data_IF_346984401038
#
_entry.id   IF_346984401038
#
_cell.length_a   1.000
_cell.length_b   1.000
_cell.length_c   1.000
_cell.angle_alpha   90.00
_cell.angle_beta   90.00
_cell.angle_gamma   90.00
#
_symmetry.space_group_name_H-M   'P 1'
#
loop_
_entity.id
_entity.type
_entity.pdbx_description
1 polymer ?
#
# COMPACT_ATOMS: atom_id res chain seq x y z
N UNK A 1 82.75 -18.05 -13.52
CA UNK A 1 81.29 -18.78 -13.12
C UNK A 1 80.06 -18.55 -13.15
N UNK A 2 78.99 -19.27 -13.79
CA UNK A 2 78.16 -19.56 -14.29
C UNK A 2 76.63 -19.06 -13.40
N UNK A 3 76.00 -18.25 -13.95
CA UNK A 3 74.56 -18.50 -13.09
C UNK A 3 73.31 -17.77 -14.72
N UNK A 4 72.93 -18.70 -14.77
CA UNK A 4 71.57 -18.98 -15.93
C UNK A 4 70.27 -18.33 -14.55
N UNK A 5 69.58 -17.67 -15.34
CA UNK A 5 68.38 -17.19 -15.09
C UNK A 5 67.23 -17.85 -15.53
N UNK A 6 66.59 -18.76 -15.15
CA UNK A 6 65.39 -19.31 -15.94
C UNK A 6 64.06 -18.23 -15.44
N UNK A 7 63.29 -17.97 -16.68
CA UNK A 7 62.12 -17.46 -16.17
C UNK A 7 60.96 -18.55 -16.13
N UNK A 8 59.90 -18.55 -14.69
CA UNK A 8 58.87 -19.02 -14.45
C UNK A 8 57.62 -17.86 -15.13
N UNK A 9 56.82 -18.34 -15.87
CA UNK A 9 55.44 -17.48 -15.84
C UNK A 9 54.94 -19.03 -14.94
N UNK A 10 53.97 -17.75 -14.12
CA UNK A 10 53.02 -18.61 -13.39
C UNK A 10 51.58 -18.03 -14.47
N UNK A 11 50.94 -19.31 -14.61
CA UNK A 11 49.96 -19.19 -14.74
C UNK A 11 48.65 -19.02 -14.23
N UNK A 12 48.43 -17.84 -14.17
CA UNK A 12 46.71 -17.29 -13.43
C UNK A 12 45.51 -18.35 -14.04
N UNK A 13 45.22 -19.34 -13.87
CA UNK A 13 43.88 -19.91 -14.15
C UNK A 13 42.46 -19.24 -12.96
N UNK A 14 41.95 -17.75 -13.87
CA UNK A 14 41.05 -17.11 -13.68
C UNK A 14 39.52 -18.62 -13.15
N UNK A 15 39.30 -18.48 -12.09
CA UNK A 15 37.96 -19.90 -12.31
C UNK A 15 36.71 -18.30 -11.94
N UNK A 16 36.31 -18.51 -13.04
CA UNK A 16 34.98 -17.56 -13.30
C UNK A 16 34.04 -18.29 -12.57
N UNK A 17 33.59 -17.78 -11.10
CA UNK A 17 32.32 -18.14 -10.10
C UNK A 17 31.30 -17.41 -10.75
N UNK A 18 30.27 -18.50 -11.53
CA UNK A 18 29.04 -17.71 -12.28
C UNK A 18 28.39 -17.87 -11.02
N UNK A 19 28.10 -16.32 -11.14
CA UNK A 19 27.27 -15.91 -9.92
C UNK A 19 25.82 -16.77 -10.50
N UNK A 20 25.07 -17.09 -9.90
CA UNK A 20 23.59 -17.95 -10.29
C UNK A 20 22.92 -16.60 -10.37
N UNK A 21 22.58 -16.05 -11.74
CA UNK A 21 21.20 -15.06 -12.17
C UNK A 21 19.99 -15.67 -10.90
N UNK A 22 19.79 -14.95 -10.15
CA UNK A 22 18.59 -15.07 -9.31
C UNK A 22 17.55 -14.88 -10.43
N UNK A 23 16.96 -15.98 -10.47
CA UNK A 23 16.15 -15.82 -11.44
C UNK A 23 15.15 -14.78 -10.90
N UNK A 24 14.18 -13.78 -11.77
CA UNK A 24 13.12 -12.87 -11.53
C UNK A 24 12.17 -14.02 -11.00
N UNK A 25 11.54 -13.88 -9.79
CA UNK A 25 10.65 -14.39 -8.84
C UNK A 25 8.83 -14.38 -9.55
N UNK A 26 8.30 -12.91 -10.39
CA UNK A 26 7.63 -13.19 -10.63
C UNK A 26 7.60 -12.81 -12.38
N UNK A 27 6.70 -13.68 -13.21
CA UNK A 27 6.83 -13.00 -14.98
C UNK A 27 5.51 -12.35 -14.95
N UNK A 28 5.61 -10.48 -15.09
CA UNK A 28 4.26 -10.14 -15.56
C UNK A 28 3.78 -9.90 -16.99
N UNK A 29 2.94 -10.20 -17.13
CA UNK A 29 2.13 -10.18 -18.24
C UNK A 29 2.20 -8.42 -18.72
N UNK A 30 2.09 -8.33 -20.24
CA UNK A 30 1.74 -6.96 -20.71
C UNK A 30 0.52 -5.92 -20.16
N UNK A 31 1.14 -5.25 -19.77
CA UNK A 31 -0.01 -3.82 -19.36
C UNK A 31 -1.01 -3.88 -20.20
N UNK A 32 -2.39 -4.12 -19.42
CA UNK A 32 -3.19 -3.80 -20.17
C UNK A 32 -4.93 -2.49 -19.02
N UNK A 33 -5.12 -1.66 -19.88
CA UNK A 33 -5.94 -0.51 -19.01
C UNK A 33 -7.36 -1.26 -17.99
N UNK A 34 -7.33 -0.74 -16.88
CA UNK A 34 -8.32 -0.93 -15.88
C UNK A 34 -9.75 -0.29 -16.18
N UNK A 35 -9.83 0.70 -17.34
CA UNK A 35 -11.06 1.72 -17.66
C UNK A 35 -10.48 1.64 -19.18
N UNK A 36 -12.25 1.33 -19.64
CA UNK A 36 -12.66 1.54 -20.87
C UNK A 36 -12.48 3.09 -21.45
N UNK A 37 -12.80 4.14 -20.78
CA UNK A 37 -12.48 5.83 -20.72
C UNK A 37 -11.37 5.98 -21.33
N UNK A 38 -10.88 6.45 -22.49
CA UNK A 38 -9.42 6.88 -22.59
C UNK A 38 -10.15 8.70 -22.83
N UNK A 39 -9.19 9.36 -22.71
CA UNK A 39 -9.59 10.57 -23.07
C UNK A 39 -8.27 11.97 -22.91
N UNK A 40 -8.14 12.74 -23.47
CA UNK A 40 -7.38 13.90 -23.27
C UNK A 40 -7.38 14.57 -21.90
N UNK A 41 -8.31 14.76 -21.19
CA UNK A 41 -8.29 15.31 -20.60
C UNK A 41 -9.12 14.39 -19.07
N UNK A 42 -8.78 12.92 -19.07
CA UNK A 42 -8.91 12.12 -17.82
C UNK A 42 -7.57 11.88 -16.68
N UNK A 43 -7.83 12.43 -16.01
CA UNK A 43 -7.63 11.92 -14.78
C UNK A 43 -7.49 11.19 -13.57
N UNK A 44 -6.80 9.70 -13.54
CA UNK A 44 -7.67 8.78 -12.04
C UNK A 44 -6.35 8.97 -11.20
N UNK A 45 -6.76 9.09 -9.91
CA UNK A 45 -5.86 8.72 -8.75
C UNK A 45 -6.20 7.89 -7.77
N UNK A 46 -4.95 7.37 -7.83
CA UNK A 46 -4.81 6.06 -6.61
C UNK A 46 -4.47 6.60 -5.53
N UNK A 47 -4.77 7.23 -4.74
CA UNK A 47 -4.45 7.72 -3.68
C UNK A 47 -4.92 7.22 -2.28
N UNK A 48 -5.35 6.32 -1.75
CA UNK A 48 -5.95 5.47 -1.10
C UNK A 48 -5.19 5.72 -0.20
N UNK A 49 -5.88 5.76 1.14
CA UNK A 49 -4.97 5.64 2.99
C UNK A 49 -4.68 4.08 2.63
N UNK A 50 -3.15 3.90 3.12
CA UNK A 50 -2.29 2.05 3.01
C UNK A 50 -2.75 1.34 1.65
N UNK A 51 -2.64 2.50 0.52
CA UNK A 51 -2.66 2.23 -1.02
C UNK A 51 -3.24 0.79 -1.52
N UNK A 52 -4.52 0.76 -0.90
CA UNK A 52 -5.89 -0.25 -0.98
C UNK A 52 -6.67 -0.07 -2.10
N UNK A 53 -5.74 0.03 -3.40
CA UNK A 53 -6.47 0.62 -4.43
C UNK A 53 -7.13 -0.78 -5.57
N UNK A 54 -6.43 -1.83 -4.86
CA UNK A 54 -6.71 -3.28 -5.86
C UNK A 54 -6.59 -4.50 -4.98
N UNK A 55 -7.35 -5.16 -4.87
CA UNK A 55 -7.80 -6.39 -3.97
C UNK A 55 -8.43 -7.95 -5.30
N UNK A 56 -8.09 -9.20 -4.84
CA UNK A 56 -8.28 -10.75 -4.82
C UNK A 56 -9.67 -10.91 -4.53
N UNK A 57 -10.56 -11.67 -4.40
CA UNK A 57 -11.74 -12.50 -3.88
C UNK A 57 -12.10 -13.00 -4.94
N UNK A 58 -11.45 -14.79 -4.65
CA UNK A 58 -11.43 -15.59 -6.01
C UNK A 58 -10.62 -15.42 -7.29
N UNK A 59 -11.25 -16.03 -7.69
CA UNK A 59 -10.68 -15.50 -8.80
C UNK A 59 -11.29 -14.17 -9.93
N UNK A 60 -11.62 -13.31 -8.84
CA UNK A 60 -12.39 -12.18 -9.49
C UNK A 60 -11.08 -11.06 -8.60
N UNK A 61 -10.76 -10.30 -9.77
CA UNK A 61 -9.63 -8.93 -9.69
C UNK A 61 -10.75 -7.86 -9.11
N UNK A 62 -10.85 -6.67 -8.08
CA UNK A 62 -11.09 -5.34 -8.73
C UNK A 62 -10.16 -4.21 -8.42
N UNK A 63 -10.60 -3.38 -8.94
CA UNK A 63 -9.96 -1.96 -8.86
C UNK A 63 -10.44 -0.83 -8.45
N UNK A 64 -10.67 0.12 -7.83
CA UNK A 64 -11.02 1.12 -7.29
C UNK A 64 -10.20 2.52 -7.13
N UNK A 65 -10.58 3.48 -7.97
CA UNK A 65 -9.62 4.79 -8.44
C UNK A 65 -10.72 5.53 -8.15
N UNK A 66 -10.37 7.23 -7.96
CA UNK A 66 -11.06 8.25 -8.38
C UNK A 66 -10.58 8.95 -9.68
N UNK A 67 -11.78 9.05 -10.76
CA UNK A 67 -11.70 10.04 -11.73
C UNK A 67 -12.22 11.34 -11.72
N UNK A 68 -12.37 12.28 -12.48
CA UNK A 68 -13.00 13.63 -13.39
C UNK A 68 -13.65 13.03 -14.47
N UNK A 69 -14.18 12.04 -15.18
CA UNK A 69 -14.95 11.64 -16.50
C UNK A 69 -16.12 12.20 -16.19
N UNK A 70 -16.91 12.67 -15.06
CA UNK A 70 -18.00 12.86 -14.86
C UNK A 70 -18.10 14.28 -14.70
N UNK A 71 -16.69 14.91 -14.80
CA UNK A 71 -16.59 16.77 -15.33
C UNK A 71 -16.24 16.88 -13.47
N UNK A 72 -16.03 16.01 -12.42
CA UNK A 72 -16.08 16.34 -11.32
C UNK A 72 -15.56 14.98 -10.61
N UNK A 73 -14.29 14.75 -9.49
CA UNK A 73 -14.06 13.78 -9.21
C UNK A 73 -14.54 12.37 -8.35
N UNK A 74 -15.19 11.74 -9.33
CA UNK A 74 -16.07 10.37 -8.37
C UNK A 74 -14.93 9.23 -8.04
N UNK A 75 -15.67 8.42 -7.22
CA UNK A 75 -15.10 6.82 -7.03
C UNK A 75 -15.79 5.86 -8.12
N UNK A 76 -14.62 5.14 -8.65
CA UNK A 76 -15.44 4.20 -9.13
C UNK A 76 -14.72 3.06 -8.93
N UNK A 77 -15.30 1.81 -9.75
CA UNK A 77 -14.62 0.47 -9.58
C UNK A 77 -15.02 -0.92 -10.75
N UNK A 78 -14.04 -1.06 -11.11
CA UNK A 78 -13.62 -2.38 -12.23
C UNK A 78 -13.28 -3.53 -11.55
N UNK A 79 -13.86 -5.20 -12.64
CA UNK A 79 -13.95 -6.04 -12.16
C UNK A 79 -12.90 -6.44 -13.25
N UNK A 80 -12.34 -8.00 -12.72
CA UNK A 80 -11.59 -8.56 -13.68
C UNK A 80 -11.68 -10.35 -13.98
N UNK A 81 -12.61 -11.02 -14.21
CA UNK A 81 -12.92 -12.37 -14.39
C UNK A 81 -11.74 -13.38 -15.08
N UNK A 82 -10.59 -12.86 -15.33
CA UNK A 82 -10.00 -13.26 -16.51
C UNK A 82 -9.65 -12.54 -17.79
N UNK A 83 -9.35 -12.30 -18.63
CA UNK A 83 -9.33 -11.37 -19.85
C UNK A 83 -9.13 -10.02 -19.22
N UNK A 84 -10.03 -8.94 -19.97
CA UNK A 84 -10.15 -7.83 -19.85
C UNK A 84 -11.10 -7.48 -18.82
N UNK A 85 -10.95 -5.93 -18.01
CA UNK A 85 -11.50 -5.24 -17.08
C UNK A 85 -13.33 -5.14 -17.67
N UNK A 86 -13.95 -5.45 -16.79
CA UNK A 86 -15.63 -4.96 -16.86
C UNK A 86 -16.21 -4.53 -15.87
N UNK A 87 -17.65 -4.12 -16.31
CA UNK A 87 -18.49 -3.91 -15.00
C UNK A 87 -18.02 -2.75 -13.96
N UNK A 88 -17.36 -1.72 -14.91
CA UNK A 88 -16.94 -0.40 -14.48
C UNK A 88 -18.45 0.33 -13.68
N UNK A 89 -18.25 0.41 -12.66
CA UNK A 89 -19.22 1.58 -12.04
C UNK A 89 -18.71 2.19 -11.41
N UNK A 90 -19.55 3.60 -10.83
CA UNK A 90 -19.38 4.75 -9.88
C UNK A 90 -19.98 4.15 -9.11
N UNK A 91 -19.63 3.97 -7.75
CA UNK A 91 -19.27 3.55 -6.10
C UNK A 91 -20.25 4.79 -5.29
N UNK A 92 -19.69 5.73 -5.88
CA UNK A 92 -20.08 7.49 -4.71
C UNK A 92 -21.41 7.59 -5.18
N UNK A 93 -21.74 9.06 -4.78
CA UNK A 93 -23.23 9.56 -5.31
C UNK A 93 -22.69 10.78 -6.14
N UNK A 94 -23.39 11.89 -6.11
CA UNK A 94 -23.38 12.87 -7.07
C UNK A 94 -22.60 13.88 -6.46
N UNK A 95 -21.68 13.83 -5.13
CA UNK A 95 -20.52 14.53 -4.64
C UNK A 95 -19.36 14.21 -5.22
N UNK A 96 -18.65 15.58 -4.74
CA UNK A 96 -16.95 15.04 -4.99
C UNK A 96 -16.69 14.12 -4.06
N UNK A 97 -15.94 12.93 -4.79
CA UNK A 97 -15.39 11.95 -3.53
C UNK A 97 -13.75 11.19 -4.36
N UNK A 98 -13.28 10.87 -3.51
CA UNK A 98 -11.95 10.70 -3.20
C UNK A 98 -11.70 9.16 -2.47
N UNK A 99 -10.21 9.18 -2.70
CA UNK A 99 -9.35 8.02 -2.54
C UNK A 99 -10.36 6.43 -2.16
N UNK A 100 -10.97 6.06 -2.93
CA UNK A 100 -11.76 4.51 -2.73
C UNK A 100 -10.22 3.41 -2.35
N UNK A 101 -10.75 2.92 -1.06
CA UNK A 101 -9.78 1.85 -0.80
C UNK A 101 -11.01 0.59 -0.82
N UNK A 102 -10.73 -0.61 -1.20
CA UNK A 102 -11.27 -2.05 -1.76
C UNK A 102 -10.13 -3.29 -1.03
N UNK A 103 -11.10 -3.82 -0.37
CA UNK A 103 -10.80 -5.93 0.11
C UNK A 103 -11.82 -6.56 -0.22
N UNK A 104 -11.31 -7.68 -0.62
CA UNK A 104 -12.13 -8.64 -0.85
C UNK A 104 -12.60 -9.55 0.19
N UNK A 105 -13.83 -10.02 0.17
CA UNK A 105 -14.72 -11.11 0.83
C UNK A 105 -14.34 -12.30 0.88
N UNK A 106 -13.84 -12.85 -0.34
CA UNK A 106 -14.42 -14.07 -0.80
C UNK A 106 -15.50 -14.32 -2.05
N UNK A 107 -15.60 -15.45 -2.33
CA UNK A 107 -16.84 -15.81 -3.25
C UNK A 107 -16.93 -14.34 -4.40
N UNK A 108 -16.12 -13.68 -4.98
CA UNK A 108 -15.99 -12.29 -5.78
C UNK A 108 -16.58 -11.42 -5.17
N UNK A 109 -16.78 -10.76 -3.91
CA UNK A 109 -17.07 -9.93 -3.24
C UNK A 109 -16.51 -9.24 -2.84
N UNK A 110 -16.90 -7.83 -2.68
CA UNK A 110 -16.18 -6.97 -2.13
C UNK A 110 -16.45 -5.85 -1.09
N UNK A 111 -15.33 -4.92 -0.41
CA UNK A 111 -16.03 -3.76 0.08
C UNK A 111 -15.30 -2.55 -0.42
N UNK A 112 -15.73 -1.80 -0.98
CA UNK A 112 -15.07 -0.62 -1.12
C UNK A 112 -15.78 0.79 0.31
N UNK A 113 -14.40 1.42 0.68
CA UNK A 113 -15.45 2.79 1.44
C UNK A 113 -14.34 3.63 0.77
N UNK A 114 -14.63 4.67 0.59
CA UNK A 114 -14.54 6.46 0.15
C UNK A 114 -14.92 7.54 0.72
N UNK A 115 -14.25 8.13 0.89
CA UNK A 115 -14.60 9.68 0.70
C UNK A 115 -15.75 10.94 0.08
N UNK A 116 -16.55 11.24 0.55
CA UNK A 116 -17.84 11.91 -0.05
C UNK A 116 -18.45 12.84 0.51
N UNK A 117 -18.64 14.27 0.61
CA UNK A 117 -19.05 15.72 1.32
C UNK A 117 -18.70 15.15 2.66
N UNK A 118 -16.72 15.18 2.86
CA UNK A 118 -16.76 15.16 4.73
C UNK A 118 -16.92 14.43 5.52
N UNK A 119 -17.67 13.52 4.71
CA UNK A 119 -18.37 11.80 4.92
C UNK A 119 -17.34 10.65 4.98
N UNK A 120 -17.14 9.39 5.40
CA UNK A 120 -16.78 7.98 5.18
C UNK A 120 -18.01 7.39 4.82
N UNK A 121 -17.89 6.69 3.70
CA UNK A 121 -18.95 5.91 3.25
C UNK A 121 -18.33 4.33 2.85
N UNK A 122 -19.25 3.33 2.86
CA UNK A 122 -18.66 1.52 2.65
C UNK A 122 -19.86 1.04 1.71
N UNK A 123 -19.61 0.30 0.90
CA UNK A 123 -20.52 0.01 0.41
C UNK A 123 -20.04 -1.64 0.17
N UNK A 124 -20.92 -3.20 -0.44
CA UNK A 124 -20.54 -4.05 -0.95
C UNK A 124 -20.55 -4.06 -2.09
N UNK A 125 -19.31 -4.50 -3.04
CA UNK A 125 -19.87 -4.64 -4.46
C UNK A 125 -19.16 -5.79 -5.19
N UNK A 126 -19.87 -6.20 -6.14
CA UNK A 126 -19.59 -7.54 -7.29
C UNK A 126 -19.80 -7.30 -8.63
N UNK A 127 -19.62 -8.19 -9.24
CA UNK A 127 -18.92 -8.07 -10.65
C UNK A 127 -20.36 -7.86 -11.38
N UNK A 128 -21.88 -7.69 -10.73
CA UNK A 128 -22.80 -7.37 -11.21
C UNK A 128 -23.73 -7.17 -10.06
N UNK A 129 -23.17 -6.61 -8.95
CA UNK A 129 -23.96 -6.16 -7.80
C UNK A 129 -23.42 -4.88 -7.54
N UNK A 130 -24.22 -3.97 -6.18
CA UNK A 130 -23.95 -3.26 -5.62
C UNK A 130 -24.80 -2.90 -4.37
N UNK A 131 -24.39 -2.99 -3.36
CA UNK A 131 -25.32 -3.03 -2.20
C UNK A 131 -25.86 -1.46 -1.56
N UNK A 132 -26.37 -1.05 -1.18
CA UNK A 132 -26.63 0.14 -0.83
C UNK A 132 -25.42 0.98 0.28
N UNK A 133 -25.42 1.89 -0.01
CA UNK A 133 -23.86 2.99 0.74
C UNK A 133 -24.92 2.88 2.22
N UNK A 134 -23.52 2.53 2.69
CA UNK A 134 -23.53 3.15 4.71
C UNK A 134 -22.45 3.73 5.18
N UNK A 135 -22.95 5.12 5.62
CA UNK A 135 -22.50 5.76 6.20
C UNK A 135 -21.52 5.69 7.21
N UNK A 136 -20.54 5.77 7.45
CA UNK A 136 -19.78 5.21 8.61
C UNK A 136 -19.24 6.48 9.82
N UNK A 137 -18.51 7.51 9.38
CA UNK A 137 -18.53 8.79 9.98
C UNK A 137 -19.41 9.28 10.74
N UNK A 138 -19.72 9.95 11.87
CA UNK A 138 -20.20 10.90 12.55
C UNK A 138 -20.18 12.24 12.56
N UNK A 139 -18.91 12.67 12.09
CA UNK A 139 -18.11 13.95 12.02
C UNK A 139 -17.66 14.02 10.74
N UNK A 140 -17.10 15.34 9.87
CA UNK A 140 -16.32 15.64 9.35
C UNK A 140 -14.95 14.36 9.23
N UNK A 141 -14.36 13.41 8.23
CA UNK A 141 -13.88 12.67 7.77
C UNK A 141 -13.01 12.56 6.21
N UNK A 142 -11.88 12.13 6.36
CA UNK A 142 -11.28 11.88 5.53
C UNK A 142 -10.25 10.86 5.60
N UNK A 143 -9.62 10.32 4.25
CA UNK A 143 -8.55 9.32 4.08
C UNK A 143 -9.28 7.59 4.59
N UNK A 144 -9.76 7.31 4.02
CA UNK A 144 -10.99 5.81 4.77
C UNK A 144 -9.74 4.82 3.99
N UNK A 145 -9.69 3.78 4.80
CA UNK A 145 -9.25 2.32 4.40
C UNK A 145 -9.70 1.09 5.13
N UNK A 146 -9.74 -0.02 4.32
CA UNK A 146 -10.20 -1.20 4.65
C UNK A 146 -9.55 -2.32 4.87
N UNK A 147 -9.66 -3.27 5.39
CA UNK A 147 -9.14 -4.32 5.05
C UNK A 147 -10.12 -5.66 5.66
N UNK A 148 -9.93 -7.32 5.10
CA UNK A 148 -10.40 -8.48 5.72
C UNK A 148 -9.99 -9.51 6.08
N UNK A 149 -10.36 -10.16 6.73
CA UNK A 149 -9.50 -11.08 6.78
C UNK A 149 -11.07 -12.41 7.62
N UNK A 150 -11.39 -13.68 6.52
CA UNK A 150 -12.51 -14.49 6.68
C UNK A 150 -13.29 -13.98 7.28
N UNK A 151 -14.26 -13.30 6.63
CA UNK A 151 -15.21 -12.61 6.49
C UNK A 151 -15.28 -11.20 7.43
N UNK A 152 -14.35 -11.40 8.64
CA UNK A 152 -14.01 -9.74 9.04
C UNK A 152 -13.96 -9.13 8.67
N UNK A 153 -14.44 -7.81 8.69
CA UNK A 153 -14.35 -6.56 7.86
C UNK A 153 -14.07 -5.19 8.96
N UNK A 154 -12.93 -4.62 8.41
CA UNK A 154 -12.76 -3.20 9.34
C UNK A 154 -12.24 -2.35 8.50
N UNK A 155 -12.58 -1.01 8.72
CA UNK A 155 -12.57 0.07 8.26
C UNK A 155 -11.67 1.40 8.96
N UNK A 156 -10.67 1.88 8.67
CA UNK A 156 -10.44 3.37 9.66
C UNK A 156 -10.10 4.37 8.83
N UNK A 157 -10.11 5.67 9.04
CA UNK A 157 -10.08 6.32 8.48
C UNK A 157 -10.01 8.19 9.84
N UNK A 158 -9.70 8.97 9.62
CA UNK A 158 -9.71 10.39 10.38
C UNK A 158 -10.70 10.99 10.26
N UNK A 159 -11.28 11.21 11.36
CA UNK A 159 -12.59 12.02 12.29
C UNK A 159 -12.31 12.93 12.93
N UNK A 160 -13.41 14.32 12.86
CA UNK A 160 -13.20 14.90 13.46
C UNK A 160 -13.46 15.34 14.87
N UNK A 161 -12.04 15.40 15.86
CA UNK A 161 -12.40 14.99 17.53
C UNK A 161 -11.99 16.27 17.89
N UNK A 162 -12.87 17.37 18.52
CA UNK A 162 -12.57 18.74 19.06
C UNK A 162 -11.88 19.66 17.76
N UNK A 163 -10.76 19.92 17.90
CA UNK A 163 -10.26 20.88 16.90
C UNK A 163 -9.25 20.36 15.75
N UNK A 164 -9.09 18.92 16.19
CA UNK A 164 -8.16 17.61 15.19
C UNK A 164 -8.74 16.28 14.63
N UNK A 165 -8.58 15.79 13.70
CA UNK A 165 -8.78 14.76 13.31
C UNK A 165 -8.38 13.44 14.21
N UNK A 166 -8.98 12.37 14.85
CA UNK A 166 -8.21 11.51 14.79
C UNK A 166 -8.95 10.29 14.54
N UNK A 167 -7.96 9.24 14.47
CA UNK A 167 -8.06 8.20 13.92
C UNK A 167 -9.27 7.42 14.08
N UNK A 168 -9.95 7.03 13.47
CA UNK A 168 -11.27 5.97 14.56
C UNK A 168 -11.25 4.54 13.96
N UNK A 169 -11.42 3.52 14.33
CA UNK A 169 -11.53 2.07 13.48
C UNK A 169 -12.89 1.53 13.95
N UNK A 170 -13.82 0.63 12.92
CA UNK A 170 -14.81 0.40 13.05
C UNK A 170 -15.04 -1.36 12.15
N UNK A 171 -15.56 -2.46 12.28
CA UNK A 171 -16.10 -3.39 12.47
C UNK A 171 -17.39 -3.53 12.33
N UNK A 172 -17.14 -4.05 10.83
CA UNK A 172 -18.48 -3.65 9.39
C UNK A 172 -19.13 -5.39 9.78
N UNK A 173 -20.27 -5.39 9.95
CA UNK A 173 -21.22 -6.56 9.01
C UNK A 173 -21.59 -6.80 7.91
N UNK A 174 -21.46 -7.79 7.18
CA UNK A 174 -21.22 -7.94 5.98
C UNK A 174 -22.47 -9.35 5.92
N UNK A 175 -23.79 -8.87 5.37
CA UNK A 175 -24.82 -9.87 5.28
C UNK A 175 -24.82 -10.62 3.83
N UNK A 176 -25.90 -11.58 3.68
CA UNK A 176 -25.58 -12.40 2.45
C UNK A 176 -26.08 -11.39 1.34
N UNK A 177 -27.17 -10.43 1.03
CA UNK A 177 -27.83 -9.56 0.59
C UNK A 177 -27.12 -8.77 0.00
N UNK A 178 -25.67 -8.17 0.66
CA UNK A 178 -25.10 -6.98 0.07
C UNK A 178 -25.63 -5.76 1.37
N UNK A 179 -26.07 -6.11 2.19
CA UNK A 179 -26.18 -5.41 3.45
C UNK A 179 -25.10 -5.02 3.98
N UNK A 180 -25.22 -3.64 4.66
CA UNK A 180 -24.32 -3.81 5.88
C UNK A 180 -24.52 -2.64 7.09
N UNK A 181 -23.87 -3.17 7.78
CA UNK A 181 -24.08 -2.14 9.33
C UNK A 181 -22.69 -2.39 9.85
N UNK A 182 -22.99 -1.19 10.56
CA UNK A 182 -21.55 -0.53 11.36
C UNK A 182 -21.58 -1.30 13.03
N UNK A 183 -20.75 -2.29 13.23
CA UNK A 183 -21.42 -3.51 14.16
C UNK A 183 -20.45 -2.93 15.20
N UNK A 184 -19.67 -1.92 15.53
CA UNK A 184 -18.97 -0.87 16.30
C UNK A 184 -18.01 -0.56 15.97
N UNK A 185 -17.54 0.80 16.92
CA UNK A 185 -16.22 1.42 15.93
C UNK A 185 -15.97 2.24 17.45
N UNK A 186 -14.02 2.92 17.33
CA UNK A 186 -13.48 3.17 18.66
C UNK A 186 -12.22 4.16 17.93
N UNK A 187 -12.39 5.15 18.54
CA UNK A 187 -10.85 5.67 18.32
C UNK A 187 -9.65 4.84 18.46
N UNK A 188 -8.82 4.61 17.54
CA UNK A 188 -7.49 3.95 17.51
C UNK A 188 -6.93 4.48 18.58
N UNK A 189 -6.49 5.74 19.13
CA UNK A 189 -5.51 6.46 20.35
C UNK A 189 -6.62 6.61 21.36
N UNK A 190 -6.84 6.08 22.44
CA UNK A 190 -7.68 6.84 23.66
C UNK A 190 -7.53 8.16 23.94
N UNK A 191 -5.95 8.67 23.50
CA UNK A 191 -5.99 10.12 24.03
C UNK A 191 -6.76 11.21 23.04
N UNK A 192 -7.19 12.34 23.56
CA UNK A 192 -7.38 13.58 23.11
C UNK A 192 -6.70 13.87 21.86
N UNK A 193 -6.97 13.76 20.64
CA UNK A 193 -6.10 14.76 19.92
C UNK A 193 -5.06 15.76 20.13
N UNK A 194 -4.32 16.09 20.15
CA UNK A 194 -3.33 17.42 20.65
C UNK A 194 -3.14 18.33 19.20
N UNK A 195 -2.81 16.94 18.01
CA UNK A 195 -2.77 17.54 16.95
C UNK A 195 -3.56 16.48 15.74
N UNK A 196 -3.18 16.77 14.50
CA UNK A 196 -3.63 16.17 13.70
C UNK A 196 -3.75 14.54 13.74
N UNK A 197 -4.36 13.67 12.82
CA UNK A 197 -4.02 12.67 12.50
C UNK A 197 -4.52 12.26 11.48
N UNK A 198 -3.89 11.63 10.80
CA UNK A 198 -4.20 11.33 9.44
C UNK A 198 -3.53 9.89 8.32
N UNK A 199 -4.16 9.86 7.30
CA UNK A 199 -3.90 8.19 6.88
C UNK A 199 -3.79 6.86 7.04
N UNK A 200 -4.53 6.24 7.68
CA UNK A 200 -4.97 5.42 8.30
C UNK A 200 -4.30 4.18 7.54
N UNK A 201 -3.62 2.97 8.24
CA UNK A 201 -3.29 1.46 7.55
C UNK A 201 -3.80 0.76 8.14
N UNK A 202 -4.52 -0.62 7.90
CA UNK A 202 -5.07 -1.52 8.66
C UNK A 202 -4.51 -2.87 7.66
N UNK A 203 -4.36 -3.67 8.94
CA UNK A 203 -4.09 -5.42 8.60
C UNK A 203 -4.96 -5.67 10.02
N UNK A 204 -5.53 -7.13 9.15
CA UNK A 204 -6.40 -7.96 10.50
C UNK A 204 -5.84 -9.46 10.12
N UNK A 205 -5.31 -9.92 11.11
CA UNK A 205 -5.24 -11.44 11.57
C UNK A 205 -6.29 -12.37 12.27
N UNK A 206 -5.74 -13.16 12.60
CA UNK A 206 -6.61 -13.95 13.74
C UNK A 206 -7.05 -13.50 15.09
N UNK A 207 -5.81 -12.85 15.46
CA UNK A 207 -6.03 -12.43 16.86
C UNK A 207 -6.25 -11.07 17.50
N UNK A 208 -5.96 -10.49 15.86
CA UNK A 208 -6.75 -9.09 16.33
C UNK A 208 -6.55 -8.02 14.98
N UNK A 209 -6.86 -6.48 15.10
CA UNK A 209 -6.37 -5.53 14.03
C UNK A 209 -5.97 -4.89 14.31
N UNK A 210 -4.53 -4.61 13.60
CA UNK A 210 -3.26 -3.31 13.53
C UNK A 210 -3.52 -2.02 12.95
N UNK A 211 -3.72 -1.48 13.86
CA UNK A 211 -3.98 -0.08 12.52
C UNK A 211 -2.55 1.00 12.75
N UNK A 212 -1.79 1.48 11.96
CA UNK A 212 -1.04 2.81 11.37
C UNK A 212 -1.09 3.80 10.99
N UNK A 213 -0.83 5.06 11.32
CA UNK A 213 -1.12 5.99 11.54
C UNK A 213 -0.36 7.48 11.24
N UNK A 214 -0.47 8.23 10.27
CA UNK A 214 0.37 9.64 10.76
C UNK A 214 0.14 10.23 12.06
N UNK A 215 0.99 11.22 12.39
CA UNK A 215 0.45 11.46 13.51
C UNK A 215 1.72 12.96 13.85
N UNK A 216 0.62 14.12 14.08
CA UNK A 216 1.84 15.67 13.97
C UNK A 216 1.94 16.07 15.64
N UNK A 217 1.40 15.31 16.59
CA UNK A 217 1.52 16.21 18.22
C UNK A 217 2.93 16.38 18.74
N UNK A 218 4.13 15.87 17.72
CA UNK A 218 5.38 16.17 18.18
C UNK A 218 5.91 17.38 16.86
N UNK A 219 4.95 17.80 16.38
CA UNK A 219 5.85 19.21 15.73
C UNK A 219 6.28 18.04 14.11
N UNK A 220 7.01 17.31 13.97
CA UNK A 220 6.72 16.84 13.22
C UNK A 220 5.83 15.22 12.31
N UNK A 221 5.48 14.89 11.56
CA UNK A 221 5.34 13.54 11.21
C UNK A 221 5.57 12.43 11.83
N UNK A 222 5.48 12.00 12.64
CA UNK A 222 5.85 10.24 13.09
C UNK A 222 4.39 9.21 12.70
N UNK A 223 5.06 7.94 12.48
CA UNK A 223 4.24 6.79 12.28
C UNK A 223 3.79 6.07 14.19
N UNK A 224 2.46 5.78 14.49
CA UNK A 224 2.31 5.09 15.72
C UNK A 224 1.50 4.09 14.94
N UNK A 225 1.07 2.97 15.70
CA UNK A 225 0.45 2.53 15.58
C UNK A 225 -0.15 1.76 16.15
N UNK A 226 -1.00 1.19 16.84
CA UNK A 226 -2.31 0.06 17.89
C UNK A 226 -2.69 -0.92 17.61
N UNK A 227 -2.96 -1.87 18.50
CA UNK A 227 -3.55 -3.02 18.30
C UNK A 227 -4.99 -3.22 19.25
N UNK A 228 -6.06 -4.05 18.31
CA UNK A 228 -6.89 -4.66 19.27
C UNK A 228 -7.34 -5.64 18.69
N UNK A 229 -7.86 -6.34 20.29
CA UNK A 229 -7.72 -7.69 20.03
C UNK A 229 -9.23 -7.99 19.57
N UNK A 230 -9.52 -8.67 18.54
CA UNK A 230 -10.47 -9.29 17.60
C UNK A 230 -11.70 -9.95 18.42
N UNK A 231 -11.27 -10.68 19.28
CA UNK A 231 -12.07 -11.70 20.23
C UNK A 231 -12.89 -11.04 21.67
N UNK A 232 -12.60 -9.83 21.79
CA UNK A 232 -12.95 -8.59 22.62
C UNK A 232 -14.21 -8.66 22.35
N UNK A 233 -15.37 -8.18 23.33
CA UNK A 233 -16.68 -7.99 23.09
C UNK A 233 -16.90 -6.17 22.88
N UNK A 234 -15.63 -5.51 23.21
CA UNK A 234 -15.83 -4.45 22.95
C UNK A 234 -14.45 -4.09 21.83
N UNK A 235 -14.37 -2.88 21.33
CA UNK A 235 -12.85 -2.97 20.17
C UNK A 235 -12.43 -1.82 20.94
N UNK A 236 -11.75 -2.15 21.85
CA UNK A 236 -10.40 -1.22 22.60
C UNK A 236 -9.06 -1.62 22.20
N UNK A 237 -8.31 -0.37 21.30
CA UNK A 237 -7.30 -0.17 20.95
C UNK A 237 -6.03 -0.33 22.32
N UNK A 238 -5.01 -1.05 21.97
CA UNK A 238 -4.00 -0.67 23.13
C UNK A 238 -3.40 0.90 22.95
N UNK A 239 -2.40 1.28 24.27
CA UNK A 239 -1.69 2.23 23.85
C UNK A 239 -0.96 2.52 22.90
N UNK A 240 -1.03 3.87 21.79
CA UNK A 240 -0.18 3.91 20.77
C UNK A 240 1.55 3.53 21.31
N UNK A 241 1.76 3.17 20.13
CA UNK A 241 3.06 2.59 19.80
C UNK A 241 4.00 3.29 18.96
N UNK A 242 5.55 4.00 18.81
CA UNK A 242 5.74 4.69 17.78
C UNK A 242 6.31 3.26 16.83
N UNK A 243 6.16 3.27 15.68
CA UNK A 243 6.35 2.38 14.20
C UNK A 243 8.15 2.67 13.67
N UNK A 244 7.96 3.78 13.32
CA UNK A 244 9.08 4.48 13.10
C UNK A 244 10.14 5.18 13.96
N UNK A 245 11.40 4.08 13.33
CA UNK A 245 12.63 4.84 14.23
C UNK A 245 12.92 6.26 14.27
N UNK A 246 13.14 6.91 15.11
CA UNK A 246 13.74 8.24 15.14
C UNK A 246 15.08 8.51 15.19
N UNK A 247 15.98 8.95 14.62
CA UNK A 247 17.14 9.92 14.69
C UNK A 247 17.42 10.05 15.38
N UNK A 248 18.61 10.38 16.36
CA UNK A 248 18.74 11.61 17.50
C UNK A 248 18.54 13.05 16.37
N UNK A 249 18.23 13.86 17.36
CA UNK A 249 17.36 15.25 16.90
C UNK A 249 19.38 15.58 16.00
N UNK A 250 19.04 16.22 14.81
CA UNK A 250 20.00 16.29 13.79
C UNK A 250 20.40 17.66 13.56
N UNK A 251 19.44 18.56 14.25
CA UNK A 251 19.61 19.93 13.71
C UNK A 251 18.73 20.41 14.54
N UNK A 252 19.50 21.90 15.02
CA UNK A 252 18.59 22.95 15.57
C UNK A 252 18.14 24.30 15.25
N UNK A 253 19.04 24.10 13.33
CA UNK A 253 18.47 24.77 12.76
C UNK A 253 17.00 24.56 11.57
N UNK A 254 17.15 23.04 11.43
CA UNK A 254 16.09 22.40 10.52
C UNK A 254 15.14 21.08 10.84
N UNK A 255 14.50 21.24 11.90
CA UNK A 255 13.40 20.39 12.36
C UNK A 255 13.75 19.94 13.63
N UNK A 256 12.30 19.85 13.70
CA UNK A 256 11.94 18.49 15.29
C UNK A 256 12.01 16.95 15.34
N UNK A 257 12.46 16.81 14.22
CA UNK A 257 12.65 14.96 13.42
C UNK A 257 12.62 15.18 12.12
N UNK A 258 12.52 13.51 11.76
CA UNK A 258 12.63 13.12 9.95
C UNK A 258 11.37 13.09 9.68
N UNK A 259 10.98 13.37 8.24
CA UNK A 259 9.46 13.06 7.79
C UNK A 259 9.17 11.87 7.64
N UNK A 260 7.94 11.14 8.11
CA UNK A 260 7.36 9.92 7.62
C UNK A 260 6.00 10.26 6.76
N UNK A 261 6.10 9.31 5.91
CA UNK A 261 4.44 9.65 5.08
C UNK A 261 3.99 8.44 4.78
N UNK A 262 2.62 8.01 4.00
CA UNK A 262 2.24 6.79 3.37
C UNK A 262 2.20 5.38 4.03
N UNK A 263 2.46 4.98 5.14
CA UNK A 263 2.30 3.96 5.82
C UNK A 263 1.46 3.05 5.04
N UNK A 264 2.05 2.00 4.87
CA UNK A 264 0.20 0.31 4.44
C UNK A 264 1.30 -0.55 4.69
N UNK A 265 -0.09 -1.02 5.49
CA UNK A 265 0.10 -2.42 5.97
C UNK A 265 -0.44 -3.73 5.75
N UNK A 266 0.29 -5.14 5.30
CA UNK A 266 -0.38 -6.15 4.70
C UNK A 266 -0.23 -6.90 5.83
N UNK A 267 -0.67 -8.13 5.96
CA UNK A 267 -1.19 -9.19 6.69
C UNK A 267 -0.92 -10.37 6.17
N UNK A 268 -0.41 -11.72 6.61
CA UNK A 268 -0.79 -12.74 6.46
C UNK A 268 -0.46 -14.01 7.40
N UNK A 269 -1.59 -14.66 8.05
CA UNK A 269 -1.85 -15.09 9.33
C UNK A 269 -1.59 -14.56 10.31
N UNK A 270 -0.50 -14.67 11.31
CA UNK A 270 -0.09 -13.52 12.34
C UNK A 270 1.14 -12.64 11.92
N UNK A 271 1.96 -12.77 10.97
CA UNK A 271 2.66 -11.21 10.20
C UNK A 271 1.60 -10.02 10.20
N UNK A 272 2.43 -9.15 10.56
CA UNK A 272 1.94 -7.98 9.73
C UNK A 272 2.87 -7.22 9.41
N UNK A 273 2.90 -6.93 7.99
CA UNK A 273 4.05 -5.84 7.48
C UNK A 273 3.65 -4.34 7.18
N UNK A 274 4.63 -3.54 7.73
CA UNK A 274 4.02 -2.07 7.95
C UNK A 274 5.43 -1.38 6.71
N UNK A 275 5.19 -0.89 5.84
CA UNK A 275 6.18 -0.23 4.59
C UNK A 275 5.66 1.26 4.87
N UNK A 276 6.73 2.37 4.86
CA UNK A 276 6.53 3.66 4.48
C UNK A 276 7.20 4.50 3.91
N UNK A 277 6.85 5.51 3.88
CA UNK A 277 8.46 7.12 2.94
C UNK A 277 8.55 7.03 4.36
N UNK A 278 10.23 7.35 4.13
CA UNK A 278 11.35 7.78 5.75
C UNK A 278 12.05 8.72 4.39
N UNK A 279 12.03 9.74 5.53
CA UNK A 279 13.52 11.11 5.33
C UNK A 279 14.37 11.45 6.61
N UNK A 280 14.49 9.98 6.91
CA UNK A 280 15.69 9.99 7.95
C UNK A 280 16.92 10.21 7.49
N UNK A 281 17.41 9.70 6.26
CA UNK A 281 18.57 10.17 5.15
C UNK A 281 18.13 11.37 4.58
N UNK A 282 18.80 12.63 5.28
CA UNK A 282 18.50 13.92 4.49
C UNK A 282 18.93 13.82 3.25
N UNK A 283 19.88 13.45 2.25
CA UNK A 283 20.87 13.69 1.20
C UNK A 283 19.69 13.56 -0.07
N UNK A 284 18.54 12.70 -0.10
CA UNK A 284 18.55 12.15 -1.31
C UNK A 284 17.07 12.07 -1.58
N UNK A 285 16.24 12.85 -0.58
CA UNK A 285 14.45 12.84 -0.46
C UNK A 285 14.04 11.53 0.47
N UNK A 286 13.07 10.97 -0.01
CA UNK A 286 12.55 9.84 0.74
C UNK A 286 12.83 8.67 0.41
N UNK A 287 13.37 7.39 1.15
CA UNK A 287 13.06 6.66 0.94
C UNK A 287 12.32 4.92 1.61
N UNK A 288 12.49 4.28 0.90
CA UNK A 288 11.19 2.63 1.64
C UNK A 288 11.95 2.38 2.91
N UNK A 289 11.12 2.39 3.63
CA UNK A 289 11.28 1.57 4.77
C UNK A 289 10.25 0.72 5.24
N UNK A 290 10.70 -0.35 5.86
CA UNK A 290 9.31 -1.57 6.78
C UNK A 290 9.96 -1.97 7.52
N UNK A 291 8.65 -2.44 8.42
CA UNK A 291 8.80 -3.14 9.43
C UNK A 291 8.29 -4.36 9.84
N UNK A 292 8.39 -5.51 10.17
CA UNK A 292 7.82 -7.25 10.31
C UNK A 292 7.17 -6.95 11.90
N UNK A 293 5.85 -7.29 11.66
CA UNK A 293 5.48 -7.91 13.29
C UNK A 293 5.04 -9.53 12.81
N UNK A 294 5.34 -10.23 14.05
CA UNK A 294 4.99 -11.62 14.27
C UNK A 294 4.30 -12.11 14.96
N UNK A 295 3.35 -11.08 16.05
CA UNK A 295 2.42 -10.90 16.73
C UNK A 295 1.28 -10.64 16.68
N UNK A 296 0.89 -10.28 15.06
CA UNK A 296 -0.23 -9.75 15.04
C UNK A 296 -0.41 -8.35 14.88
N UNK A 297 0.96 -7.51 14.52
CA UNK A 297 1.03 -5.87 15.07
C UNK A 297 0.65 -5.46 16.23
N UNK A 298 0.95 -6.38 17.43
CA UNK A 298 1.18 -6.22 18.58
C UNK A 298 2.55 -5.06 18.65
N UNK A 299 3.36 -5.55 17.99
CA UNK A 299 5.24 -4.82 17.88
C UNK A 299 5.70 -5.44 16.36
N UNK A 300 6.32 -4.55 16.43
CA UNK A 300 7.04 -4.53 15.08
C UNK A 300 8.46 -4.29 15.26
N UNK A 301 9.36 -4.53 14.72
CA UNK A 301 10.87 -5.07 14.77
C UNK A 301 11.54 -3.94 14.41
N UNK A 302 13.06 -4.29 14.29
CA UNK A 302 13.74 -3.30 13.63
C UNK A 302 13.16 -2.45 11.88
N UNK A 303 13.62 -1.50 11.62
CA UNK A 303 13.33 -0.59 10.33
C UNK A 303 14.58 -1.06 9.47
N UNK A 304 14.23 -1.71 8.49
CA UNK A 304 14.89 -2.23 7.43
C UNK A 304 14.26 -0.89 5.96
N UNK A 305 15.41 -0.70 5.12
CA UNK A 305 15.14 -0.33 4.06
C UNK A 305 15.27 -1.46 2.92
N UNK A 306 13.86 -0.98 2.28
CA UNK A 306 13.60 -1.89 1.42
C UNK A 306 14.09 -2.01 0.16
N UNK A 307 14.60 -0.78 -0.44
CA UNK A 307 15.28 -0.55 -1.13
C UNK A 307 17.06 -0.85 -1.33
N UNK A 308 17.60 -1.41 -2.29
CA UNK A 308 19.11 -1.56 -2.24
C UNK A 308 19.89 -0.40 -2.50
N UNK A 309 21.34 -0.49 -1.92
CA UNK A 309 22.31 0.47 -1.81
C UNK A 309 22.02 1.45 -3.16
N UNK A 310 21.47 1.05 -4.19
CA UNK A 310 21.53 2.15 -5.49
C UNK A 310 20.35 3.18 -5.46
N UNK A 311 19.31 2.67 -4.64
CA UNK A 311 18.14 3.30 -3.87
C UNK A 311 18.64 4.22 -3.42
N UNK A 312 19.41 4.36 -2.61
CA UNK A 312 20.51 5.81 -2.06
C UNK A 312 20.11 6.78 -2.63
N UNK A 313 20.49 6.83 -4.07
CA UNK A 313 20.61 8.47 -4.59
C UNK A 313 19.48 9.53 -4.98
N UNK A 314 18.22 8.40 -5.31
CA UNK A 314 16.97 9.23 -5.72
C UNK A 314 15.56 8.84 -4.72
N UNK A 315 15.02 10.24 -4.94
CA UNK A 315 13.67 9.79 -3.72
C UNK A 315 12.72 8.86 -4.28
N UNK A 316 12.05 8.06 -3.52
CA UNK A 316 11.19 7.08 -3.31
C UNK A 316 9.81 7.45 -2.82
N UNK A 317 8.52 7.03 -3.35
CA UNK A 317 7.53 7.39 -3.54
C UNK A 317 6.24 6.23 -3.33
N UNK A 318 5.61 6.52 -2.84
CA UNK A 318 4.25 5.42 -2.78
C UNK A 318 3.84 4.03 -2.81
N UNK A 319 4.60 3.59 -1.40
CA UNK A 319 5.02 2.29 -1.05
C UNK A 319 3.56 1.48 -0.92
N UNK A 320 3.47 0.76 -1.81
CA UNK A 320 2.46 -0.63 -1.37
C UNK A 320 3.05 -1.95 -1.23
N UNK A 321 3.08 -2.70 -0.02
CA UNK A 321 3.29 -3.88 0.04
C UNK A 321 2.28 -5.63 0.70
N UNK A 322 2.90 -6.68 -0.24
CA UNK A 322 1.74 -7.75 0.30
C UNK A 322 2.81 -8.34 0.91
N UNK A 323 2.29 -9.31 1.72
CA UNK A 323 3.00 -10.80 2.35
C UNK A 323 2.03 -11.78 1.34
N UNK A 324 2.94 -12.63 0.84
CA UNK A 324 2.57 -13.81 0.24
C UNK A 324 3.14 -15.02 1.04
N UNK A 325 2.81 -16.28 0.80
CA UNK A 325 3.20 -17.89 0.79
C UNK A 325 5.00 -17.86 1.59
N UNK A 326 5.92 -17.14 0.56
CA UNK A 326 7.45 -17.21 0.86
C UNK A 326 8.21 -15.85 1.19
N UNK A 327 6.84 -14.91 1.73
CA UNK A 327 7.55 -13.97 2.34
C UNK A 327 6.56 -12.62 1.80
N UNK A 328 7.43 -11.03 1.70
CA UNK A 328 7.01 -10.18 1.37
C UNK A 328 7.66 -9.14 -0.13
N UNK A 329 6.76 -8.66 -0.84
CA UNK A 329 7.53 -8.05 -1.78
C UNK A 329 6.80 -6.27 -1.63
N UNK A 330 7.38 -5.47 -1.90
CA UNK A 330 7.25 -4.02 -1.89
C UNK A 330 7.21 -3.36 -3.32
N UNK A 331 6.72 -2.82 -3.37
CA UNK A 331 6.22 -1.89 -4.95
C UNK A 331 6.77 -0.37 -4.57
N UNK A 332 7.37 0.27 -5.29
CA UNK A 332 7.17 1.74 -4.86
C UNK A 332 7.59 2.85 -6.47
N UNK A 333 7.26 4.13 -6.37
CA UNK A 333 7.56 4.91 -7.90
C UNK A 333 9.18 5.74 -6.89
N UNK A 334 9.84 5.01 -8.00
CA UNK A 334 11.17 5.55 -8.14
C UNK A 334 11.47 6.58 -9.30
N UNK A 335 13.04 7.22 -9.32
CA UNK A 335 13.20 8.25 -9.90
C UNK A 335 14.46 8.53 -10.39
N UNK A 336 15.16 7.54 -10.07
CA UNK A 336 16.66 7.28 -10.20
C UNK A 336 17.45 7.65 -11.06
N UNK A 337 16.33 7.60 -12.67
CA UNK A 337 17.01 7.49 -14.49
C UNK A 337 16.59 8.54 -14.49
N UNK A 338 15.61 9.90 -13.85
CA UNK A 338 15.13 11.08 -14.16
C UNK A 338 13.97 11.03 -14.91
N UNK A 339 12.81 9.32 -15.17
CA UNK A 339 12.29 9.13 -15.34
C UNK A 339 11.38 8.48 -14.06
N UNK A 340 10.17 8.33 -13.87
CA UNK A 340 9.39 7.57 -13.19
C UNK A 340 9.31 6.47 -13.49
N UNK A 341 9.33 5.29 -13.00
CA UNK A 341 9.51 4.04 -13.06
C UNK A 341 8.95 3.05 -11.73
N UNK A 342 8.12 2.43 -11.97
CA UNK A 342 7.62 1.48 -11.03
C UNK A 342 9.10 0.34 -10.67
N UNK A 343 9.83 0.28 -9.13
CA UNK A 343 10.72 -0.75 -8.48
C UNK A 343 9.67 -1.80 -7.64
N UNK A 344 10.06 -2.93 -7.92
CA UNK A 344 9.86 -3.89 -6.60
C UNK A 344 11.33 -4.19 -5.80
N UNK A 345 11.21 -4.80 -4.68
CA UNK A 345 11.94 -5.84 -3.97
C UNK A 345 10.83 -6.73 -3.18
N UNK A 346 12.03 -7.95 -2.84
CA UNK A 346 11.15 -9.07 -2.06
C UNK A 346 11.86 -9.51 -1.09
N UNK A 347 11.63 -10.13 -0.15
CA UNK A 347 12.77 -10.58 1.38
C UNK A 347 11.62 -12.13 1.28
N UNK A 348 12.57 -13.12 1.37
CA UNK A 348 12.08 -14.36 1.47
C UNK A 348 12.33 -14.63 3.25
N UNK A 349 11.27 -15.36 3.71
CA UNK A 349 11.52 -15.56 5.31
C UNK A 349 11.96 -14.83 6.47
N UNK A 350 13.20 -14.61 6.46
CA UNK A 350 14.01 -13.72 7.58
C UNK A 350 15.31 -13.52 7.05
N UNK A 351 14.94 -13.10 5.81
CA UNK A 351 16.49 -12.90 5.25
C UNK A 351 15.92 -11.31 4.13
N UNK A 352 17.33 -10.56 4.45
CA UNK A 352 17.53 -9.25 3.83
C UNK A 352 16.62 -8.81 2.37
N UNK A 353 15.72 -7.51 2.45
CA UNK A 353 15.34 -7.45 0.78
C UNK A 353 16.08 -7.72 0.09
N UNK A 354 16.24 -7.81 -1.46
CA UNK A 354 16.30 -8.34 -2.15
C UNK A 354 16.94 -6.75 -3.53
N UNK A 355 17.75 -7.17 -4.36
CA UNK A 355 18.14 -5.90 -5.24
C UNK A 355 16.96 -5.54 -5.62
N UNK A 356 16.80 -4.53 -6.45
CA UNK A 356 16.04 -3.38 -6.98
C UNK A 356 15.63 -4.51 -8.10
N UNK A 357 14.41 -4.52 -8.27
CA UNK A 357 13.70 -5.20 -9.96
C UNK A 357 13.20 -3.95 -10.57
N UNK A 358 13.64 -3.13 -11.56
CA UNK A 358 12.30 -2.71 -12.74
C UNK A 358 10.98 -3.73 -12.85
N UNK A 359 9.60 -3.26 -12.63
CA UNK A 359 8.70 -3.86 -13.08
C UNK A 359 8.19 -3.99 -14.77
N UNK A 360 8.88 -4.84 -15.54
CA UNK A 360 8.65 -4.58 -16.89
C UNK A 360 7.71 -3.55 -17.70
N UNK A 361 6.49 -4.00 -17.54
CA UNK A 361 5.45 -3.53 -17.87
C UNK A 361 4.95 -1.69 -17.29
N UNK A 362 5.84 -1.67 -16.19
CA UNK A 362 5.80 -0.26 -15.67
C UNK A 362 7.16 0.53 -15.37
N UNK A 363 7.57 0.29 -16.57
CA UNK A 363 8.97 0.66 -16.60
C UNK A 363 9.25 1.72 -18.16
N UNK A 364 10.12 2.39 -17.97
CA UNK A 364 10.81 2.77 -19.71
C UNK A 364 9.90 4.38 -19.68
N UNK A 365 9.29 4.27 -20.84
CA UNK A 365 8.95 5.49 -21.57
C UNK A 365 7.58 5.98 -20.88
N UNK A 366 7.69 7.61 -20.66
CA UNK A 366 6.68 8.16 -19.94
C UNK A 366 7.13 7.98 -18.44
N UNK A 367 5.56 8.63 -18.07
CA UNK A 367 5.89 8.61 -16.10
C UNK A 367 5.29 7.44 -15.94
N UNK A 368 5.50 6.58 -14.90
CA UNK A 368 4.99 5.22 -14.25
C UNK A 368 5.04 5.34 -12.29
N UNK A 369 3.85 5.57 -12.07
CA UNK A 369 3.69 6.06 -10.75
C UNK A 369 2.27 5.48 -10.00
N UNK A 370 2.50 5.80 -8.83
CA UNK A 370 1.28 5.80 -7.60
C UNK A 370 0.65 4.03 -8.20
N UNK A 371 1.76 3.29 -7.68
CA UNK A 371 1.72 2.14 -7.58
C UNK A 371 0.89 1.45 -6.20
N UNK A 372 -0.01 0.82 -6.51
CA UNK A 372 -0.65 0.00 -5.38
C UNK A 372 -0.76 -1.76 -6.07
N UNK A 373 -0.65 -2.84 -5.03
CA UNK A 373 -0.12 -4.20 -4.79
C UNK A 373 -1.72 -5.08 -4.78
N UNK A 374 -1.72 -5.96 -4.96
CA UNK A 374 -2.55 -7.12 -3.81
C UNK A 374 -1.66 -8.31 -4.64
N UNK A 375 -1.43 -9.69 -3.15
CA UNK A 375 -1.42 -11.04 -3.42
C UNK A 375 -2.76 -11.55 -3.46
N UNK A 376 -2.56 -12.93 -4.47
CA UNK A 376 -3.64 -13.81 -4.20
C UNK A 376 -3.01 -15.15 -3.51
N UNK A 377 -4.03 -16.13 -3.68
CA UNK A 377 -3.62 -17.46 -2.37
C UNK A 377 -1.98 -18.00 -2.94
N UNK A 378 -1.99 -18.14 -3.92
CA UNK A 378 -1.05 -18.73 -4.85
C UNK A 378 0.71 -17.90 -4.54
N UNK A 379 0.30 -16.17 -4.27
CA UNK A 379 0.94 -15.65 -4.50
C UNK A 379 1.79 -15.19 -5.71
N UNK A 380 0.76 -15.11 -6.58
CA UNK A 380 0.75 -13.94 -7.93
C UNK A 380 0.54 -12.48 -7.14
N UNK A 381 0.98 -11.52 -8.01
CA UNK A 381 1.14 -10.25 -7.59
C UNK A 381 -0.11 -9.90 -8.98
N UNK A 382 -1.20 -8.86 -8.15
CA UNK A 382 -1.91 -7.65 -9.13
C UNK A 382 -1.77 -6.55 -8.97
N UNK A 383 -0.71 -5.63 -9.71
CA UNK A 383 -0.22 -4.62 -9.57
C UNK A 383 -1.33 -3.61 -10.46
N UNK A 384 -1.13 -2.40 -9.93
CA UNK A 384 -1.73 -1.52 -10.79
C UNK A 384 -1.37 -0.35 -10.28
N UNK A 385 -0.95 0.85 -11.72
CA UNK A 385 -0.60 2.07 -11.36
C UNK A 385 -0.82 2.76 -12.50
N UNK A 386 -0.65 3.95 -12.33
CA UNK A 386 -0.56 5.31 -13.16
C UNK A 386 0.22 5.56 -14.55
N UNK A 387 -0.07 5.62 -16.22
CA UNK A 387 0.62 6.41 -16.41
C UNK A 387 0.73 7.32 -17.27
N UNK A 388 1.73 7.65 -17.82
CA UNK A 388 1.38 9.31 -18.70
C UNK A 388 2.41 9.55 -19.37
N UNK A 389 2.04 9.61 -20.95
CA UNK A 389 2.96 10.26 -21.78
C UNK A 389 4.03 11.38 -21.67
N UNK A 390 3.29 11.90 -20.83
CA UNK A 390 3.85 13.55 -20.70
C UNK A 390 3.35 13.99 -19.31
N UNK A 391 4.35 14.99 -18.62
CA UNK A 391 4.19 15.27 -16.95
C UNK A 391 2.66 15.90 -16.83
N UNK A 392 2.14 16.64 -17.81
CA UNK A 392 1.07 17.35 -17.55
C UNK A 392 -0.50 16.61 -18.61
N UNK A 393 -0.07 15.05 -18.98
CA UNK A 393 -0.72 14.76 -19.95
C UNK A 393 -1.63 14.06 -19.21
N UNK A 394 -2.86 13.23 -19.87
CA UNK A 394 -4.06 12.50 -19.24
C UNK A 394 -3.06 11.11 -18.72
N UNK A 395 -3.96 10.87 -17.98
CA UNK A 395 -3.02 9.32 -17.31
C UNK A 395 -4.24 8.23 -18.03
N UNK A 396 -3.45 7.01 -17.80
CA UNK A 396 -4.37 5.67 -18.20
C UNK A 396 -3.82 5.47 -16.82
N UNK A 397 -4.40 4.23 -16.40
CA UNK A 397 -5.06 3.29 -15.09
C UNK A 397 -4.83 2.12 -15.77
N UNK A 398 -3.38 1.57 -15.27
CA UNK A 398 -2.60 0.16 -16.33
C UNK A 398 -3.04 -0.93 -15.06
N UNK A 399 -3.01 -2.07 -15.64
CA UNK A 399 -2.85 -3.31 -14.64
C UNK A 399 -2.04 -4.08 -15.31
N UNK A 400 -1.02 -4.85 -14.23
CA UNK A 400 -0.47 -6.19 -14.82
C UNK A 400 -0.56 -7.30 -13.72
N UNK A 401 -0.48 -8.40 -14.09
CA UNK A 401 -0.35 -9.80 -13.34
C UNK A 401 0.65 -10.54 -13.52
N UNK A 402 1.55 -10.33 -11.69
CA UNK A 402 2.69 -10.75 -11.97
C UNK A 402 2.53 -12.41 -11.96
N UNK A 403 2.87 -13.42 -12.62
CA UNK A 403 2.91 -14.93 -12.19
C UNK A 403 4.11 -14.80 -11.26
N UNK A 404 4.03 -15.84 -10.36
CA UNK A 404 4.65 -16.63 -9.61
C UNK A 404 5.90 -17.67 -10.34
N UNK A 405 6.90 -17.35 -10.50
CA UNK A 405 7.72 -18.81 -11.10
C UNK A 405 8.14 -19.96 -9.50
N UNK A 406 7.91 -20.93 -10.26
CA UNK A 406 7.95 -22.03 -9.24
C UNK A 406 9.39 -22.98 -9.23
#
# INVERSE_FOLDING_TARGET
>A
MRVLGWCTGALLVLSVHSVPAQAEPWQFDSAMPVTAAQGAALFHQLEAAGRRSVAASGATVAVAWTDNRDGAPRAYVAFRQGGAFTGERRVSGERDAYEPAITGLGDGRFVVVWEEDDAVWARVVGPESAGAPLSLSKQPAAYPTVAARAGRVYAAWAEQAGRHKQIVVAELGVQDDAAMDLVRRAPADAEVPAAEQSYPALAVTESGVAVAWEDRRHGHTRLFHAYAATAAEALTFSTHRLLNEQPPRQSEIYGQGSGVARVSLAARDEQVLAVWMDKRVFEFGYKIYAALSTDGGRRFGANEAVQDVFGGTAAQWHPAAVLGPEGAVAVWEDTRDDVSDILLSWREGADSWSDDLYVPPASGGGYQGAPAMAADAEGNLHLVWLNRESQNGPTELLYSFGKRAR
#
